data_IF_379547420177
#
_entry.id   IF_379547420177
#
_cell.length_a   1.000
_cell.length_b   1.000
_cell.length_c   1.000
_cell.angle_alpha   90.00
_cell.angle_beta   90.00
_cell.angle_gamma   90.00
#
_symmetry.space_group_name_H-M   'P 1'
#
loop_
_entity.id
_entity.type
_entity.pdbx_description
1 polymer ?
#
# COMPACT_ATOMS: atom_id res chain seq x y z
N UNK A 1 2.42 20.11 9.96
CA UNK A 1 2.58 20.95 9.26
C UNK A 1 1.68 21.05 7.90
N UNK A 2 1.20 21.99 7.40
CA UNK A 2 0.35 22.13 6.55
C UNK A 2 0.53 22.08 4.99
N UNK A 3 -0.03 20.94 4.00
CA UNK A 3 0.37 21.27 2.84
C UNK A 3 0.53 22.60 1.63
N UNK A 4 1.57 22.44 1.21
CA UNK A 4 2.05 23.78 0.30
C UNK A 4 0.49 23.82 -0.95
N UNK A 5 0.42 25.01 -1.83
CA UNK A 5 -0.55 25.03 -2.11
C UNK A 5 -0.72 24.20 -3.84
N UNK A 6 0.37 23.91 -4.23
CA UNK A 6 0.97 22.86 -5.26
C UNK A 6 0.57 21.78 -4.73
N UNK A 7 0.63 21.13 -3.09
CA UNK A 7 0.25 19.63 -2.82
C UNK A 7 -0.71 19.54 -2.53
N UNK A 8 -1.46 20.61 -2.30
CA UNK A 8 -2.86 20.65 -1.98
C UNK A 8 -3.44 20.53 -3.53
N UNK A 9 -3.53 20.77 -4.27
CA UNK A 9 -3.85 20.98 -5.77
C UNK A 9 -3.48 19.52 -6.02
N UNK A 10 -1.94 18.62 -5.89
CA UNK A 10 -1.65 17.14 -6.33
C UNK A 10 -2.61 16.32 -5.34
N UNK A 11 -3.06 16.57 -4.18
CA UNK A 11 -3.68 15.60 -3.52
C UNK A 11 -5.45 15.71 -3.85
N UNK A 12 -5.57 16.80 -4.47
CA UNK A 12 -7.22 16.85 -4.95
C UNK A 12 -7.30 16.23 -5.86
N UNK A 13 -6.29 16.18 -6.78
CA UNK A 13 -6.45 15.32 -8.17
C UNK A 13 -6.11 13.42 -7.59
N UNK A 14 -5.49 13.62 -6.64
CA UNK A 14 -5.26 11.75 -6.01
C UNK A 14 -6.47 11.82 -5.63
N UNK A 15 -7.42 12.30 -4.91
CA UNK A 15 -8.48 12.66 -4.46
C UNK A 15 -9.75 12.34 -5.63
N UNK A 16 -9.98 12.56 -6.58
CA UNK A 16 -11.12 12.68 -7.47
C UNK A 16 -10.73 11.28 -8.13
N UNK A 17 -9.19 10.90 -8.61
CA UNK A 17 -8.91 9.85 -9.30
C UNK A 17 -9.35 8.28 -8.38
N UNK A 18 -9.44 8.55 -7.14
CA UNK A 18 -9.47 7.46 -6.04
C UNK A 18 -10.88 7.34 -5.99
N UNK A 19 -11.65 9.19 -5.48
CA UNK A 19 -13.57 8.68 -5.33
C UNK A 19 -14.00 8.50 -6.82
N UNK A 20 -13.53 8.84 -8.01
CA UNK A 20 -13.76 8.31 -9.48
C UNK A 20 -13.72 6.60 -9.51
N UNK A 21 -12.70 5.88 -8.89
CA UNK A 21 -12.36 4.46 -9.70
C UNK A 21 -12.57 3.02 -8.20
N UNK A 22 -12.58 3.74 -7.03
CA UNK A 22 -12.94 3.17 -5.97
C UNK A 22 -13.18 3.60 -5.03
N UNK A 23 -14.46 2.14 -3.80
CA UNK A 23 -15.29 2.46 -2.75
C UNK A 23 -14.86 2.23 -1.68
N UNK A 24 -15.54 3.10 -0.57
CA UNK A 24 -14.34 2.53 0.71
C UNK A 24 -13.30 3.19 0.86
N UNK A 25 -12.63 4.22 0.57
CA UNK A 25 -11.78 4.94 1.46
C UNK A 25 -12.38 6.02 1.84
N UNK A 26 -11.24 5.75 2.72
CA UNK A 26 -11.14 7.09 3.89
C UNK A 26 -9.97 7.84 3.93
N UNK A 27 -9.65 9.15 4.00
CA UNK A 27 -8.37 9.87 3.99
C UNK A 27 -8.51 10.41 5.27
N UNK A 28 -7.65 10.31 6.68
CA UNK A 28 -7.31 10.24 7.57
C UNK A 28 -6.20 11.52 7.98
N UNK A 29 -6.51 12.78 8.53
CA UNK A 29 -5.77 14.03 8.45
C UNK A 29 -5.09 14.74 7.29
N UNK A 30 -6.66 14.63 6.37
CA UNK A 30 -5.83 15.04 4.93
C UNK A 30 -5.33 16.49 4.62
N UNK A 31 -5.29 17.23 5.90
CA UNK A 31 -4.43 18.55 5.54
C UNK A 31 -3.64 19.02 6.34
N UNK A 32 -2.91 17.76 6.77
CA UNK A 32 -1.65 17.68 7.59
C UNK A 32 -0.35 16.72 6.91
N UNK A 33 0.50 17.70 6.63
CA UNK A 33 1.84 17.24 5.78
C UNK A 33 2.32 16.46 6.83
N UNK A 34 2.86 15.37 6.22
CA UNK A 34 3.66 14.41 7.21
C UNK A 34 2.55 13.14 8.19
N UNK A 35 1.28 13.21 8.16
CA UNK A 35 0.15 12.88 8.87
C UNK A 35 -1.19 12.61 8.19
N UNK A 36 -0.88 12.73 6.88
CA UNK A 36 -2.01 12.11 6.27
C UNK A 36 -1.46 10.80 5.75
N UNK A 37 -3.38 9.86 5.80
CA UNK A 37 -3.11 8.45 5.49
C UNK A 37 -4.44 8.23 4.31
N UNK A 38 -3.98 7.24 3.77
CA UNK A 38 -5.45 7.32 2.66
C UNK A 38 -5.57 5.44 3.16
N UNK A 39 -6.89 5.12 3.55
CA UNK A 39 -7.05 3.72 4.01
C UNK A 39 -8.34 3.44 3.14
N UNK A 40 -7.83 2.21 2.07
CA UNK A 40 -8.71 1.40 1.32
C UNK A 40 -9.20 -0.11 2.02
N UNK A 41 -10.74 -0.36 2.10
CA UNK A 41 -11.01 -1.41 2.44
C UNK A 41 -11.22 -2.31 1.31
N UNK A 42 -10.02 -3.70 1.55
CA UNK A 42 -10.35 -4.16 0.59
C UNK A 42 -11.12 -6.37 0.80
N UNK A 43 -11.93 -6.56 -0.41
CA UNK A 43 -12.12 -8.14 -0.22
C UNK A 43 -11.70 -8.57 -1.25
N UNK A 44 -10.41 -9.60 -0.94
CA UNK A 44 -10.31 -10.60 -2.06
C UNK A 44 -11.20 -11.36 -2.58
N UNK A 45 -10.55 -11.72 -3.82
CA UNK A 45 -11.48 -12.95 -4.64
C UNK A 45 -11.83 -13.81 -3.71
N UNK A 46 -11.25 -14.68 -3.01
CA UNK A 46 -12.08 -15.60 -1.96
C UNK A 46 -12.12 -15.52 -0.25
N UNK A 47 -12.73 -13.48 -0.54
CA UNK A 47 -14.05 -12.79 0.17
C UNK A 47 -13.36 -12.83 2.00
N UNK A 48 -11.43 -12.58 2.06
CA UNK A 48 -10.93 -12.23 3.04
C UNK A 48 -10.83 -10.91 2.64
N UNK A 49 -11.08 -10.41 4.15
CA UNK A 49 -11.16 -8.51 4.09
C UNK A 49 -9.94 -8.00 4.91
N UNK A 50 -8.99 -6.79 4.02
CA UNK A 50 -8.18 -6.36 4.50
C UNK A 50 -8.17 -5.09 4.57
N UNK A 51 -7.60 -3.82 5.12
CA UNK A 51 -7.30 -2.75 5.02
C UNK A 51 -5.86 -2.53 4.18
N UNK A 52 -6.09 -1.78 2.98
CA UNK A 52 -4.54 -1.31 2.75
C UNK A 52 -4.32 0.63 3.22
N UNK A 53 -3.46 0.70 4.11
CA UNK A 53 -3.19 1.89 4.06
C UNK A 53 -1.63 2.80 3.76
N UNK A 54 -1.91 3.88 3.34
CA UNK A 54 -0.90 4.54 2.52
C UNK A 54 -0.36 5.81 3.33
N UNK A 55 0.65 5.52 3.83
CA UNK A 55 1.22 6.82 4.32
C UNK A 55 1.45 8.02 3.64
N UNK A 56 0.89 9.30 3.23
CA UNK A 56 1.50 10.35 2.55
C UNK A 56 2.59 10.82 3.34
N UNK A 57 3.47 10.66 2.29
CA UNK A 57 5.15 11.93 3.39
C UNK A 57 5.17 13.18 2.92
N UNK A 58 5.64 14.03 3.92
CA UNK A 58 5.59 15.54 3.70
C UNK A 58 5.75 16.25 2.59
N UNK A 59 7.05 15.56 1.44
CA UNK A 59 7.53 15.57 0.33
C UNK A 59 6.68 14.98 -0.71
N UNK A 60 5.36 14.72 -0.76
CA UNK A 60 4.44 14.02 -1.25
C UNK A 60 4.27 15.08 -2.84
N UNK A 61 4.61 15.19 -4.14
CA UNK A 61 4.61 13.76 -4.84
C UNK A 61 5.70 13.32 -4.75
N UNK A 62 7.36 14.27 -4.45
CA UNK A 62 8.36 14.03 -4.83
C UNK A 62 9.15 13.07 -3.44
N UNK A 63 8.57 12.84 -2.84
CA UNK A 63 9.02 11.32 -1.88
C UNK A 63 8.10 10.32 -2.11
N UNK A 64 8.41 8.99 -2.45
CA UNK A 64 7.68 7.87 -2.52
C UNK A 64 7.01 7.89 -1.05
N UNK A 65 5.44 7.06 -1.27
CA UNK A 65 4.24 6.91 -0.02
C UNK A 65 5.10 5.28 0.34
N UNK A 66 4.84 5.08 1.78
CA UNK A 66 4.47 4.03 2.23
C UNK A 66 3.40 3.29 1.99
N UNK A 67 3.26 1.79 1.77
CA UNK A 67 2.12 1.24 1.51
C UNK A 67 1.96 0.21 2.49
N UNK A 68 1.00 0.06 3.60
CA UNK A 68 1.17 -1.34 4.81
C UNK A 68 -0.38 -2.12 4.70
N UNK A 69 -0.49 -3.10 5.51
CA UNK A 69 -1.52 -4.19 5.48
C UNK A 69 -2.06 -3.34 7.34
N UNK A 70 -2.56 -2.70 7.02
CA UNK A 70 -3.14 -2.31 8.47
C UNK A 70 -4.75 -2.69 9.50
N UNK A 71 -5.19 -3.76 8.41
CA UNK A 71 -6.00 -4.47 9.29
C UNK A 71 -6.18 -5.98 8.17
N UNK A 72 -5.79 -7.13 9.14
CA UNK A 72 -5.59 -7.07 10.40
C UNK A 72 -4.64 -6.23 11.37
N UNK A 73 -4.68 -5.47 12.29
CA UNK A 73 -3.32 -4.73 13.12
C UNK A 73 -2.82 -5.51 13.55
N UNK A 74 -2.04 -6.15 12.92
CA UNK A 74 -0.53 -6.58 13.52
C UNK A 74 0.08 -7.37 12.34
N UNK A 75 1.10 -7.37 11.92
CA UNK A 75 2.11 -8.07 11.13
C UNK A 75 1.61 -9.66 10.27
N UNK A 76 1.38 -9.67 9.00
CA UNK A 76 0.98 -11.35 8.47
C UNK A 76 1.90 -11.91 8.62
N UNK A 77 1.10 -13.25 8.37
CA UNK A 77 2.24 -14.45 8.46
C UNK A 77 1.73 -15.34 7.59
N UNK A 78 2.75 -15.83 7.24
CA UNK A 78 3.30 -17.00 6.07
C UNK A 78 2.75 -17.88 6.33
N UNK A 79 2.39 -18.57 5.43
CA UNK A 79 1.43 -20.05 5.49
C UNK A 79 2.31 -21.21 6.97
N UNK A 80 3.84 -20.89 6.74
CA UNK A 80 4.09 -21.61 8.09
C UNK A 80 4.07 -21.62 9.16
N UNK A 81 3.83 -20.00 9.52
CA UNK A 81 3.17 -19.33 10.41
C UNK A 81 4.50 -18.20 10.88
N UNK A 82 5.53 -18.31 9.85
CA UNK A 82 6.87 -16.83 10.60
C UNK A 82 5.59 -15.77 9.81
N UNK A 83 6.39 -14.52 10.50
CA UNK A 83 6.12 -13.31 10.15
C UNK A 83 6.62 -12.35 8.94
N UNK A 84 5.81 -12.23 8.10
CA UNK A 84 6.34 -11.14 7.03
C UNK A 84 6.89 -9.89 7.72
N UNK A 85 8.04 -9.74 8.67
CA UNK A 85 8.49 -8.88 9.00
C UNK A 85 9.29 -8.33 8.23
N UNK A 86 10.50 -8.76 7.14
CA UNK A 86 11.54 -8.60 6.97
C UNK A 86 11.71 -8.43 5.55
N UNK A 87 12.23 -7.45 4.82
CA UNK A 87 12.53 -7.45 3.73
C UNK A 87 12.85 -8.69 2.84
N UNK A 88 12.10 -8.84 2.03
CA UNK A 88 12.41 -10.00 1.47
C UNK A 88 11.44 -9.70 -0.38
N UNK A 89 12.47 -9.56 -1.58
CA UNK A 89 11.72 -9.99 -2.73
C UNK A 89 10.99 -11.24 -3.30
N UNK A 90 11.33 -12.19 -2.49
CA UNK A 90 10.40 -13.28 -3.24
C UNK A 90 8.51 -13.41 -2.54
N UNK A 91 8.68 -12.23 -1.22
CA UNK A 91 7.28 -12.33 -0.91
C UNK A 91 7.02 -10.86 -0.93
N UNK A 92 7.72 -9.94 -1.92
CA UNK A 92 7.48 -8.33 -2.09
C UNK A 92 7.24 -8.00 -0.58
N UNK A 93 7.33 -7.82 0.45
CA UNK A 93 7.60 -7.00 1.47
C UNK A 93 8.90 -6.53 1.51
N UNK A 94 8.87 -4.86 2.19
CA UNK A 94 9.68 -3.80 2.47
C UNK A 94 10.19 -4.14 3.74
N UNK A 95 9.67 -4.63 4.47
CA UNK A 95 9.76 -4.99 6.12
C UNK A 95 8.75 -4.71 6.96
N UNK A 96 8.94 -4.14 7.88
CA UNK A 96 7.88 -3.46 9.20
C UNK A 96 7.28 -2.27 8.84
N UNK A 97 6.94 -1.27 8.82
CA UNK A 97 6.08 -0.20 9.02
C UNK A 97 5.05 0.19 10.50
N UNK A 98 5.14 1.07 11.16
CA UNK A 98 4.70 1.36 12.12
C UNK A 98 3.52 -0.24 12.98
N UNK A 99 5.22 -0.97 12.62
CA UNK A 99 4.53 -2.69 13.62
C UNK A 99 3.75 -3.22 11.82
N UNK A 100 3.28 -2.69 11.48
CA UNK A 100 2.65 -3.77 10.06
C UNK A 100 3.42 -3.83 9.16
N UNK A 101 2.81 -4.98 8.71
CA UNK A 101 3.75 -5.36 7.02
C UNK A 101 4.01 -4.38 6.22
N UNK A 102 5.12 -3.80 5.47
CA UNK A 102 5.31 -2.98 4.62
C UNK A 102 5.07 -3.82 3.56
N UNK A 103 4.35 -3.93 2.38
CA UNK A 103 4.89 -4.03 0.84
C UNK A 103 5.57 -3.16 -0.04
N UNK A 104 5.67 -3.91 -1.12
CA UNK A 104 6.62 -3.51 -2.26
C UNK A 104 5.65 -2.90 -3.49
N UNK A 105 5.60 -1.80 -3.65
CA UNK A 105 4.85 -1.71 -4.90
C UNK A 105 5.65 -0.51 -6.01
N UNK A 106 6.47 0.33 -5.74
CA UNK A 106 7.76 1.17 -6.54
C UNK A 106 8.95 0.82 -5.92
N UNK A 107 10.04 0.96 -6.50
CA UNK A 107 11.10 0.68 -6.28
C UNK A 107 11.58 2.51 -6.15
N UNK A 108 12.29 2.99 -4.86
CA UNK A 108 12.50 4.61 -4.21
C UNK A 108 12.87 5.45 -5.49
N UNK A 109 13.83 4.42 -6.06
CA UNK A 109 14.75 5.36 -7.84
C UNK A 109 13.84 5.14 -9.10
N UNK A 110 12.18 4.28 -8.85
CA UNK A 110 11.93 4.28 -9.87
C UNK A 110 9.99 4.68 -9.64
N UNK A 111 9.97 5.64 -8.20
CA UNK A 111 9.09 6.29 -8.61
C UNK A 111 9.22 7.86 -8.93
N UNK A 112 8.22 8.32 -9.54
CA UNK A 112 8.40 9.85 -10.28
C UNK A 112 6.65 10.29 -9.61
N UNK A 113 6.67 12.06 -9.59
CA UNK A 113 5.71 12.84 -9.56
C UNK A 113 4.53 12.29 -10.64
N UNK A 114 4.87 11.62 -11.60
CA UNK A 114 3.47 10.95 -12.35
C UNK A 114 2.66 9.78 -11.78
N UNK A 115 3.29 9.23 -10.72
CA UNK A 115 2.31 7.87 -10.13
C UNK A 115 1.43 8.49 -9.14
N UNK A 116 0.99 8.16 -8.79
CA UNK A 116 -0.84 8.04 -8.46
C UNK A 116 -0.71 6.85 -7.05
N UNK A 117 -1.38 7.79 -5.80
CA UNK A 117 -1.78 6.63 -4.61
C UNK A 117 -2.56 5.85 -5.22
N UNK A 118 -3.40 6.09 -6.25
CA UNK A 118 -4.09 5.35 -6.58
C UNK A 118 -3.40 4.02 -7.74
N UNK A 119 -2.49 4.02 -7.65
CA UNK A 119 -1.66 3.00 -8.41
C UNK A 119 -0.85 2.31 -7.33
N UNK A 120 -0.66 2.72 -6.04
CA UNK A 120 0.33 2.24 -5.40
C UNK A 120 -0.96 1.38 -4.53
N UNK A 121 -1.93 2.07 -4.23
CA UNK A 121 -3.49 0.90 -3.88
C UNK A 121 -3.35 -0.24 -4.37
N UNK A 122 -3.84 -0.23 -6.10
CA UNK A 122 -3.63 -0.89 -6.96
C UNK A 122 -2.53 -2.61 -6.59
N UNK A 123 -1.56 -1.85 -6.46
CA UNK A 123 -0.26 -2.68 -6.32
C UNK A 123 -0.52 -3.33 -4.79
N UNK A 124 -1.07 -2.69 -3.83
CA UNK A 124 -1.18 -3.64 -2.68
C UNK A 124 -2.64 -4.45 -2.85
N UNK A 125 -3.67 -4.24 -3.84
CA UNK A 125 -4.70 -5.08 -3.88
C UNK A 125 -3.98 -6.27 -4.39
N UNK A 126 -3.29 -6.24 -5.64
CA UNK A 126 -2.80 -7.49 -6.44
C UNK A 126 -2.01 -8.18 -5.02
N UNK A 127 -0.96 -7.84 -4.75
CA UNK A 127 -0.67 -8.43 -3.60
C UNK A 127 -1.32 -9.35 -2.77
N UNK A 128 -2.19 -8.82 -2.13
CA UNK A 128 -2.79 -9.68 -1.06
C UNK A 128 -3.85 -10.71 -2.06
N UNK A 129 -4.14 -10.63 -3.34
CA UNK A 129 -4.62 -11.82 -4.03
C UNK A 129 -3.31 -12.44 -3.75
N UNK A 130 -2.19 -12.24 -4.08
CA UNK A 130 -0.95 -12.92 -4.37
C UNK A 130 -1.01 -13.92 -2.76
N UNK A 131 -1.07 -13.04 -1.74
CA UNK A 131 -0.60 -13.55 -0.04
C UNK A 131 -1.66 -14.25 0.04
N UNK A 132 -3.21 -14.42 -0.55
CA UNK A 132 -3.76 -15.34 -0.25
C UNK A 132 -3.86 -16.82 -0.65
N UNK A 133 -3.19 -16.28 -1.71
CA UNK A 133 -2.77 -17.82 -2.96
C UNK A 133 -1.29 -18.48 -2.09
N UNK A 134 -0.67 -17.33 -1.17
CA UNK A 134 0.39 -17.98 -0.56
C UNK A 134 0.05 -18.71 0.83
N UNK A 135 -0.86 -18.23 1.07
CA UNK A 135 -1.40 -18.93 2.56
C UNK A 135 -2.49 -20.34 2.59
N UNK A 136 -2.81 -20.60 1.31
CA UNK A 136 -3.17 -21.74 0.50
C UNK A 136 -1.98 -22.77 0.29
N UNK A 137 -0.50 -22.39 -0.41
CA UNK A 137 0.27 -23.18 -1.20
C UNK A 137 1.20 -23.34 -0.54
N UNK A 138 1.82 -22.03 0.18
CA UNK A 138 2.73 -21.88 0.65
C UNK A 138 4.00 -21.32 -0.36
N UNK A 139 3.84 -21.24 -1.68
CA UNK A 139 4.41 -20.64 -2.60
C UNK A 139 5.06 -19.12 -2.33
N UNK A 140 5.85 -18.93 -2.37
CA UNK A 140 6.50 -17.62 -2.82
C UNK A 140 5.37 -16.37 -3.76
N UNK A 141 5.27 -15.41 -3.39
CA UNK A 141 5.00 -14.48 -3.66
C UNK A 141 4.40 -14.15 -5.25
N UNK A 142 6.41 -13.87 -5.72
CA UNK A 142 7.15 -13.52 -6.66
C UNK A 142 6.60 -14.63 -7.86
N UNK A 143 6.04 -16.01 -7.33
CA UNK A 143 5.48 -16.76 -8.59
C UNK A 143 4.13 -16.17 -9.06
N UNK A 144 3.66 -15.25 -8.34
CA UNK A 144 2.61 -14.57 -9.12
C UNK A 144 2.30 -13.25 -9.16
N UNK A 145 3.29 -12.36 -8.45
CA UNK A 145 3.45 -11.27 -9.06
C UNK A 145 4.40 -11.23 -9.79
N UNK A 146 3.94 -10.46 -11.34
CA UNK A 146 5.65 -9.99 -12.11
C UNK A 146 6.33 -8.89 -11.16
N UNK A 147 7.57 -9.15 -11.23
CA UNK A 147 8.42 -8.34 -11.15
C UNK A 147 8.25 -7.29 -12.42
N UNK A 148 8.31 -6.05 -12.24
CA UNK A 148 7.89 -4.72 -12.74
C UNK A 148 9.70 -4.01 -13.09
N UNK A 149 9.93 -4.34 -14.29
CA UNK A 149 11.13 -3.98 -14.53
C UNK A 149 11.65 -2.65 -14.66
#
# INVERSE_FOLDING_TARGET
MSWSKQQQTRLGFEKDIIDGKLNNVTWINPRSAGNTRVEWRVNTNNGNKYTLRVYVPEEFPNECPVLVVSSPSSVLRKKDGSLLQEASGKDHVYGIYDGLTEICHFRKGSWSSENTIYQVLMKGRIWLEAYEIHRQTGEYLEKYLAHMN
#
